data_IF_463189905466
#
_entry.id   IF_463189905466
#
_cell.length_a   1.000
_cell.length_b   1.000
_cell.length_c   1.000
_cell.angle_alpha   90.00
_cell.angle_beta   90.00
_cell.angle_gamma   90.00
#
_symmetry.space_group_name_H-M   'P 1'
#
loop_
_entity.id
_entity.type
_entity.pdbx_description
1 polymer ?
#
# COMPACT_ATOMS: atom_id res chain seq x y z
N UNK A 1 -80.86 -13.08 -23.67
CA UNK A 1 -80.11 -13.20 -25.17
C UNK A 1 -78.81 -13.77 -24.55
N UNK A 2 -78.32 -14.82 -24.49
CA UNK A 2 -77.19 -15.33 -24.73
C UNK A 2 -76.15 -14.55 -26.24
N UNK A 3 -74.65 -15.13 -26.50
CA UNK A 3 -73.61 -16.09 -26.19
C UNK A 3 -72.45 -15.36 -25.27
N UNK A 4 -71.77 -16.28 -24.16
CA UNK A 4 -70.58 -17.07 -24.66
C UNK A 4 -69.23 -16.66 -25.16
N UNK A 5 -68.38 -17.09 -24.71
CA UNK A 5 -67.47 -17.31 -25.12
C UNK A 5 -66.37 -17.56 -23.64
N UNK A 6 -65.73 -19.17 -23.52
CA UNK A 6 -64.81 -19.22 -22.88
C UNK A 6 -63.51 -18.95 -23.61
N UNK A 7 -62.42 -18.89 -23.02
CA UNK A 7 -60.88 -18.91 -23.16
C UNK A 7 -60.32 -19.39 -21.56
N UNK A 8 -60.14 -21.53 -22.22
CA UNK A 8 -59.37 -21.75 -20.97
C UNK A 8 -57.72 -20.85 -20.86
N UNK A 9 -56.78 -20.57 -20.29
CA UNK A 9 -55.39 -20.56 -20.56
C UNK A 9 -55.06 -21.73 -19.68
N UNK A 10 -54.69 -22.64 -20.29
CA UNK A 10 -53.59 -23.34 -19.56
C UNK A 10 -52.54 -22.47 -19.59
N UNK A 11 -51.80 -22.42 -18.44
CA UNK A 11 -50.14 -22.09 -18.03
C UNK A 11 -50.03 -23.16 -17.33
N UNK A 12 -48.87 -24.00 -17.96
CA UNK A 12 -47.88 -25.00 -17.90
C UNK A 12 -47.12 -24.71 -16.65
N UNK A 13 -47.09 -25.18 -15.67
CA UNK A 13 -46.29 -24.92 -14.37
C UNK A 13 -45.13 -25.68 -15.23
N UNK A 14 -43.96 -24.94 -15.42
CA UNK A 14 -42.28 -25.26 -15.62
C UNK A 14 -41.57 -25.41 -14.51
N UNK A 15 -41.20 -26.39 -13.39
CA UNK A 15 -40.12 -26.58 -12.56
C UNK A 15 -38.84 -26.62 -13.14
N UNK A 16 -38.49 -24.81 -12.89
CA UNK A 16 -37.19 -24.21 -13.04
C UNK A 16 -36.06 -24.59 -11.94
N UNK A 17 -35.69 -26.07 -12.03
CA UNK A 17 -34.60 -26.40 -11.17
C UNK A 17 -33.14 -25.91 -12.02
N UNK A 18 -32.87 -24.69 -11.93
CA UNK A 18 -31.41 -24.20 -11.58
C UNK A 18 -30.68 -24.25 -10.29
N UNK A 19 -30.43 -25.29 -9.74
CA UNK A 19 -29.06 -25.02 -8.94
C UNK A 19 -28.05 -24.28 -9.50
N UNK A 20 -28.10 -23.10 -9.13
CA UNK A 20 -27.21 -21.94 -9.87
C UNK A 20 -26.03 -22.57 -8.36
N UNK A 21 -25.16 -23.29 -8.21
CA UNK A 21 -23.73 -23.54 -7.91
C UNK A 21 -23.19 -23.00 -8.24
N UNK A 22 -23.64 -21.44 -7.86
CA UNK A 22 -21.90 -20.21 -8.36
C UNK A 22 -20.50 -21.30 -7.75
N UNK A 23 -20.07 -21.44 -8.73
CA UNK A 23 -18.72 -21.82 -8.42
C UNK A 23 -17.69 -20.79 -7.65
N UNK A 24 -17.94 -21.54 -6.28
CA UNK A 24 -17.14 -20.66 -5.28
C UNK A 24 -15.95 -20.79 -6.15
N UNK A 25 -15.09 -19.63 -6.36
CA UNK A 25 -14.15 -19.09 -6.98
C UNK A 25 -13.21 -19.82 -5.90
N UNK A 26 -12.35 -20.14 -6.68
CA UNK A 26 -11.35 -20.90 -5.23
C UNK A 26 -10.50 -19.51 -5.26
N UNK A 27 -10.98 -19.15 -4.10
CA UNK A 27 -10.17 -17.59 -3.09
C UNK A 27 -8.69 -18.55 -2.79
N UNK A 28 -7.96 -18.73 -3.57
CA UNK A 28 -6.33 -18.62 -3.12
C UNK A 28 -5.81 -17.68 -2.37
N UNK A 29 -6.25 -17.83 -1.39
CA UNK A 29 -5.75 -17.07 -0.59
C UNK A 29 -4.52 -16.72 -1.08
N UNK A 30 -3.60 -15.73 -1.75
CA UNK A 30 -2.71 -15.22 -2.40
C UNK A 30 -2.02 -14.95 -1.31
N UNK A 31 -0.74 -15.38 -0.73
CA UNK A 31 0.02 -15.19 0.51
C UNK A 31 0.28 -13.62 0.56
N UNK A 32 -0.18 -12.78 1.63
CA UNK A 32 -0.47 -11.47 1.61
C UNK A 32 0.91 -11.12 1.76
N UNK A 33 1.50 -10.10 1.23
CA UNK A 33 3.10 -9.85 1.12
C UNK A 33 3.45 -9.26 1.82
N UNK A 34 4.43 -9.36 2.79
CA UNK A 34 5.00 -9.10 4.24
C UNK A 34 5.76 -7.26 3.37
N UNK A 35 5.73 -6.90 4.31
CA UNK A 35 6.89 -5.21 4.51
C UNK A 35 8.41 -5.95 3.92
N UNK A 36 9.00 -7.19 4.00
CA UNK A 36 10.12 -7.64 3.57
C UNK A 36 10.35 -8.07 2.39
N UNK A 37 8.69 -8.20 1.95
CA UNK A 37 8.45 -9.01 0.31
C UNK A 37 8.90 -7.87 -0.47
N UNK A 38 8.21 -6.08 -0.13
CA UNK A 38 7.72 -5.18 -0.71
C UNK A 38 9.37 -4.56 -0.67
N UNK A 39 10.28 -4.96 0.24
CA UNK A 39 11.47 -4.45 0.40
C UNK A 39 12.33 -4.67 -0.60
N UNK A 40 12.40 -5.40 -0.76
CA UNK A 40 13.07 -6.72 -1.88
C UNK A 40 13.28 -6.27 -3.45
N UNK A 41 11.47 -5.69 -3.32
CA UNK A 41 11.20 -5.21 -4.76
C UNK A 41 11.65 -4.24 -4.92
N UNK A 42 12.21 -2.96 -3.84
CA UNK A 42 12.21 -1.76 -4.10
C UNK A 42 13.13 -1.70 -5.36
N UNK A 43 13.09 0.06 -5.95
CA UNK A 43 13.73 0.20 -6.74
C UNK A 43 15.39 0.24 -6.51
N UNK A 44 16.05 0.18 -7.21
CA UNK A 44 17.84 -0.05 -7.31
C UNK A 44 18.01 1.19 -6.20
N UNK A 45 17.80 2.08 -6.67
CA UNK A 45 18.19 4.17 -6.24
C UNK A 45 18.24 4.08 -4.79
N UNK A 46 17.45 3.24 -3.84
CA UNK A 46 17.51 3.12 -2.45
C UNK A 46 18.69 2.47 -1.83
N UNK A 47 19.76 1.57 -2.81
CA UNK A 47 20.50 1.01 -2.18
C UNK A 47 21.69 1.15 -3.07
N UNK A 48 22.96 1.40 -2.82
CA UNK A 48 24.35 2.42 -3.27
C UNK A 48 25.08 1.65 -3.91
N UNK A 49 24.92 0.23 -3.70
CA UNK A 49 25.60 -0.97 -4.38
C UNK A 49 24.77 -1.55 -4.95
N UNK A 50 23.73 -2.06 -4.96
CA UNK A 50 22.70 -2.41 -5.47
C UNK A 50 22.48 -4.27 -4.61
N UNK A 51 22.84 -3.62 -2.90
CA UNK A 51 22.94 -5.28 -2.26
C UNK A 51 21.77 -4.80 -1.76
N UNK A 52 20.44 -5.48 -1.71
CA UNK A 52 19.79 -5.38 -1.00
C UNK A 52 19.51 -6.26 0.00
N UNK A 53 20.29 -6.99 -0.39
CA UNK A 53 20.21 -8.52 0.99
C UNK A 53 21.14 -7.78 2.16
N UNK A 54 22.84 -7.10 2.07
CA UNK A 54 23.31 -7.12 2.77
C UNK A 54 23.11 -5.75 3.83
N UNK A 55 21.59 -5.15 3.75
CA UNK A 55 20.67 -4.35 4.77
C UNK A 55 19.93 -4.77 5.32
N UNK A 56 19.70 -6.06 5.08
CA UNK A 56 19.15 -7.11 6.01
C UNK A 56 20.04 -7.89 6.42
N UNK A 57 21.51 -8.42 6.27
CA UNK A 57 22.30 -9.64 7.08
C UNK A 57 22.84 -8.48 7.76
N UNK A 58 23.61 -7.09 7.80
CA UNK A 58 24.13 -6.99 8.16
C UNK A 58 23.79 -6.35 9.91
N UNK A 59 24.66 -5.77 10.81
CA UNK A 59 24.40 -5.64 12.10
C UNK A 59 23.71 -4.23 12.15
N UNK A 60 23.58 -3.99 11.03
CA UNK A 60 22.41 -2.20 10.84
C UNK A 60 21.57 -2.11 12.43
N UNK A 61 21.18 -1.07 12.79
CA UNK A 61 19.89 -0.69 13.66
C UNK A 61 18.69 -0.99 12.61
N UNK A 62 18.06 -1.78 12.91
CA UNK A 62 16.67 -2.24 12.05
C UNK A 62 15.68 -2.40 13.06
N UNK A 63 14.38 -2.22 12.32
CA UNK A 63 13.55 -2.48 13.30
C UNK A 63 12.51 -3.34 11.85
N UNK A 64 12.27 -4.33 11.89
CA UNK A 64 11.17 -5.21 11.10
C UNK A 64 10.04 -5.58 12.04
N UNK A 65 9.09 -5.23 11.58
CA UNK A 65 7.69 -5.36 12.40
C UNK A 65 6.47 -5.65 11.05
N UNK A 66 6.57 -7.22 11.11
CA UNK A 66 5.93 -7.59 10.10
C UNK A 66 4.40 -8.04 10.43
N UNK A 67 4.11 -7.92 11.69
CA UNK A 67 2.61 -7.54 12.14
C UNK A 67 2.14 -6.21 11.78
N UNK A 68 2.66 -5.34 11.66
CA UNK A 68 2.54 -3.56 11.48
C UNK A 68 2.63 -3.21 10.32
N UNK A 69 3.41 -4.10 9.16
CA UNK A 69 3.74 -3.89 7.87
C UNK A 69 4.86 -2.57 7.93
N UNK A 70 5.63 -2.77 8.77
CA UNK A 70 6.79 -1.87 8.82
C UNK A 70 7.88 -2.11 8.91
N UNK A 71 9.27 -1.47 8.10
CA UNK A 71 10.75 -1.91 8.66
C UNK A 71 11.21 -0.35 8.81
N UNK A 72 12.50 -0.34 9.32
CA UNK A 72 13.49 0.77 9.30
C UNK A 72 14.30 0.17 9.89
N UNK A 73 15.30 0.92 8.55
CA UNK A 73 16.74 0.51 8.84
C UNK A 73 17.76 1.70 8.90
N UNK A 74 18.27 2.19 9.88
CA UNK A 74 19.84 3.40 9.47
C UNK A 74 20.49 3.04 9.08
N UNK A 75 20.73 4.66 8.27
CA UNK A 75 21.52 4.45 7.52
C UNK A 75 23.34 4.65 8.42
N UNK A 76 24.31 5.01 8.31
CA UNK A 76 25.28 4.78 8.20
C UNK A 76 26.47 6.18 7.84
N UNK A 77 25.74 7.06 7.50
CA UNK A 77 26.08 8.40 6.40
C UNK A 77 26.86 7.69 5.36
N UNK A 78 27.06 6.50 4.79
CA UNK A 78 27.41 5.83 3.45
C UNK A 78 25.65 5.40 2.95
N UNK A 79 25.62 4.73 3.21
CA UNK A 79 23.80 4.12 2.99
C UNK A 79 22.72 5.33 3.34
N UNK A 80 21.80 5.16 3.09
CA UNK A 80 20.15 5.85 2.94
C UNK A 80 19.83 5.67 4.40
N UNK A 81 19.37 6.15 5.29
CA UNK A 81 18.23 5.52 5.96
C UNK A 81 16.84 5.30 5.22
N UNK A 82 15.97 4.64 5.90
CA UNK A 82 15.62 3.93 5.35
C UNK A 82 13.79 3.60 6.04
N UNK A 83 12.68 4.30 5.79
CA UNK A 83 11.44 3.70 6.24
C UNK A 83 10.51 2.90 5.58
N UNK A 84 9.67 2.01 5.74
CA UNK A 84 8.89 1.42 4.82
C UNK A 84 7.69 1.03 5.85
N UNK A 85 6.42 1.32 4.99
CA UNK A 85 5.25 0.85 5.48
C UNK A 85 4.31 0.53 4.29
N UNK A 86 3.34 -0.37 4.67
CA UNK A 86 2.13 -0.47 3.42
C UNK A 86 1.21 -0.01 4.53
N UNK A 87 0.53 0.92 3.59
CA UNK A 87 -0.75 1.33 3.42
C UNK A 87 -1.47 0.49 2.60
N UNK A 88 -2.64 0.36 3.15
CA UNK A 88 -3.67 -0.37 2.12
C UNK A 88 -4.98 -0.19 1.97
N UNK A 89 -5.75 -0.03 1.00
CA UNK A 89 -7.03 0.45 0.80
C UNK A 89 -7.61 -0.68 -0.90
N UNK A 90 -8.79 -1.14 -0.29
CA UNK A 90 -9.98 -1.74 -1.32
C UNK A 90 -9.12 -2.84 -1.80
N UNK A 91 -8.27 -3.57 -1.03
CA UNK A 91 -7.52 -4.94 -1.65
C UNK A 91 -6.25 -4.27 -2.50
N UNK A 92 -5.82 -3.47 -2.59
CA UNK A 92 -4.42 -3.03 -2.72
C UNK A 92 -3.53 -2.40 -1.60
N UNK A 93 -1.89 -2.99 -1.94
CA UNK A 93 -0.94 -2.32 -1.44
C UNK A 93 -0.39 -1.25 -1.69
N UNK A 94 0.16 -0.33 -1.07
CA UNK A 94 0.67 0.78 -1.44
C UNK A 94 1.89 1.29 -0.61
N UNK A 95 2.98 1.04 -0.91
CA UNK A 95 4.41 1.17 0.00
C UNK A 95 4.88 2.30 -0.07
N UNK A 96 4.68 2.85 0.83
CA UNK A 96 5.16 4.05 1.60
C UNK A 96 6.74 3.64 1.86
N UNK A 97 7.72 4.61 0.96
CA UNK A 97 9.22 4.67 1.53
C UNK A 97 9.59 5.78 1.56
N UNK A 98 10.15 6.30 2.84
CA UNK A 98 11.07 7.22 3.46
C UNK A 98 12.33 7.44 3.26
N UNK A 99 13.08 8.01 2.87
CA UNK A 99 14.47 7.87 2.57
C UNK A 99 15.03 9.04 2.74
N UNK A 100 16.09 9.28 3.46
CA UNK A 100 17.15 10.28 4.04
C UNK A 100 18.74 9.75 3.33
N UNK A 101 19.19 10.84 2.64
CA UNK A 101 20.27 10.70 2.46
C UNK A 101 21.09 11.92 2.25
N UNK A 102 22.07 12.06 3.23
CA UNK A 102 22.36 13.32 3.71
C UNK A 102 21.60 14.47 3.96
N UNK A 103 21.70 15.48 3.32
CA UNK A 103 20.24 16.81 3.51
C UNK A 103 19.17 16.16 3.05
N UNK A 104 19.23 15.46 2.08
CA UNK A 104 17.84 14.80 1.25
C UNK A 104 17.25 13.99 1.81
N UNK A 105 16.15 14.43 1.75
CA UNK A 105 14.70 13.67 2.24
C UNK A 105 13.77 13.38 1.35
N UNK A 106 13.11 12.16 1.28
CA UNK A 106 11.89 12.18 0.47
C UNK A 106 10.95 11.15 0.52
N UNK A 107 9.54 11.14 0.68
CA UNK A 107 8.81 10.04 0.62
C UNK A 107 8.34 9.88 -0.89
N UNK A 108 7.99 8.51 -1.10
CA UNK A 108 7.32 8.16 -2.24
C UNK A 108 6.65 7.07 -2.10
N UNK A 109 5.31 6.85 -3.00
CA UNK A 109 4.63 5.87 -2.65
C UNK A 109 3.96 5.44 -4.23
N UNK A 110 4.60 3.76 -3.36
CA UNK A 110 4.62 2.81 -4.81
C UNK A 110 3.86 1.34 -4.97
N UNK A 111 3.27 1.13 -5.64
CA UNK A 111 2.61 0.08 -6.49
C UNK A 111 3.09 -0.56 -7.16
N UNK A 112 2.81 -2.38 -6.57
CA UNK A 112 3.40 -3.56 -7.39
C UNK A 112 2.77 -3.39 -8.32
N UNK A 113 3.06 -3.58 -9.62
CA UNK A 113 2.34 -4.19 -10.67
C UNK A 113 3.18 -4.81 -11.84
N UNK A 114 2.63 -6.12 -11.98
CA UNK A 114 3.18 -7.24 -13.32
C UNK A 114 4.36 -7.24 -12.52
N UNK A 115 4.47 -7.62 -11.55
CA UNK A 115 6.18 -7.60 -10.85
C UNK A 115 7.31 -6.41 -10.15
N UNK A 116 6.64 -5.67 -10.92
CA UNK A 116 7.42 -4.63 -10.60
C UNK A 116 6.90 -2.99 -10.11
N UNK A 117 7.62 -2.29 -9.16
CA UNK A 117 7.38 -1.45 -8.55
C UNK A 117 6.88 -0.06 -9.43
N UNK A 118 5.71 0.72 -9.37
CA UNK A 118 5.24 1.94 -10.31
C UNK A 118 4.94 3.12 -9.20
N UNK A 119 5.95 3.88 -9.08
CA UNK A 119 5.87 5.57 -8.13
C UNK A 119 4.34 5.65 -8.70
N UNK A 120 3.35 6.15 -7.51
CA UNK A 120 1.96 6.48 -7.45
C UNK A 120 2.30 7.59 -6.66
N UNK A 121 2.62 7.97 -6.02
CA UNK A 121 2.85 8.77 -5.04
C UNK A 121 1.69 10.27 -5.80
N UNK A 122 1.36 10.90 -6.91
CA UNK A 122 0.72 11.66 -6.99
C UNK A 122 -0.80 11.56 -7.11
N UNK A 123 -1.10 10.12 -7.62
CA UNK A 123 -2.52 9.35 -7.32
C UNK A 123 -3.40 9.20 -5.87
N UNK A 124 -2.01 9.37 -4.98
CA UNK A 124 -2.52 9.16 -3.81
C UNK A 124 -2.55 10.56 -3.03
N UNK A 125 -2.22 11.60 -3.19
CA UNK A 125 -1.73 13.03 -2.76
C UNK A 125 -1.06 13.17 -2.30
N UNK A 126 0.64 12.52 -1.96
CA UNK A 126 1.45 12.60 -1.11
C UNK A 126 1.96 14.01 -2.04
N UNK A 127 2.72 14.91 -1.60
CA UNK A 127 2.73 16.61 -2.34
C UNK A 127 4.17 16.07 -2.79
N UNK A 128 4.17 17.14 -4.20
CA UNK A 128 5.42 16.90 -5.33
C UNK A 128 6.40 17.05 -4.21
N UNK A 129 7.62 16.41 -4.61
CA UNK A 129 9.46 16.78 -3.42
C UNK A 129 9.75 18.09 -4.27
N UNK A 130 9.57 19.10 -3.00
CA UNK A 130 9.90 20.52 -3.11
C UNK A 130 10.05 21.03 -1.85
N UNK A 131 10.20 20.14 -0.94
CA UNK A 131 10.86 20.96 0.80
C UNK A 131 11.85 19.59 1.92
N UNK A 132 12.98 19.96 2.15
CA UNK A 132 13.52 19.73 2.48
C UNK A 132 12.58 19.03 4.37
N UNK A 133 11.64 18.09 4.01
CA UNK A 133 10.74 17.55 5.03
C UNK A 133 11.48 16.23 5.18
N UNK A 134 11.87 15.90 6.99
CA UNK A 134 11.59 14.48 7.05
C UNK A 134 10.08 13.96 7.36
N UNK A 135 10.03 12.84 6.50
CA UNK A 135 9.01 12.39 6.70
C UNK A 135 9.21 10.70 7.59
N UNK A 136 8.47 10.47 8.48
CA UNK A 136 8.37 9.74 9.44
C UNK A 136 6.91 8.87 9.87
N UNK A 137 7.39 7.73 9.11
CA UNK A 137 6.59 6.28 8.74
C UNK A 137 5.69 5.86 9.61
N UNK A 138 4.41 5.59 9.94
CA UNK A 138 3.78 4.84 11.35
C UNK A 138 4.55 3.60 11.11
N UNK A 139 5.08 3.41 12.05
CA UNK A 139 5.12 1.89 12.83
C UNK A 139 3.73 1.34 12.89
N UNK A 140 3.05 2.12 14.01
CA UNK A 140 1.56 2.13 13.99
C UNK A 140 0.26 2.60 13.82
N UNK A 141 -0.55 3.00 13.50
CA UNK A 141 -1.45 3.51 12.65
C UNK A 141 -1.03 3.93 11.59
N UNK A 142 -1.71 4.59 10.97
CA UNK A 142 -1.48 5.13 9.61
C UNK A 142 -1.30 6.60 9.59
N UNK A 143 -1.09 7.60 10.27
CA UNK A 143 -0.09 8.84 10.42
C UNK A 143 1.20 9.02 10.07
N UNK A 144 1.27 9.76 9.40
CA UNK A 144 2.83 10.27 8.87
C UNK A 144 2.85 11.20 9.41
N UNK A 145 4.24 11.41 10.32
CA UNK A 145 4.54 12.78 10.76
C UNK A 145 5.56 13.57 9.93
N UNK A 146 5.44 14.96 9.35
CA UNK A 146 6.44 16.11 9.20
C UNK A 146 7.17 16.46 9.74
N UNK A 147 8.09 16.30 9.79
CA UNK A 147 9.51 17.50 10.45
C UNK A 147 9.96 18.23 9.95
N UNK A 148 10.71 19.61 10.15
CA UNK A 148 11.74 19.68 9.24
C UNK A 148 13.05 19.84 9.75
N UNK A 149 14.17 20.07 9.01
CA UNK A 149 15.38 20.16 8.97
C UNK A 149 16.03 19.84 10.68
N UNK A 150 15.07 20.61 11.56
CA UNK A 150 15.27 21.19 13.05
C UNK A 150 14.77 19.58 13.95
N UNK A 151 14.02 19.28 13.21
CA UNK A 151 13.52 18.14 13.84
C UNK A 151 12.39 18.25 14.47
N UNK A 152 11.24 19.57 13.95
CA UNK A 152 10.44 20.50 15.07
C UNK A 152 8.95 19.56 13.98
N UNK A 153 7.86 19.25 14.44
CA UNK A 153 7.16 18.87 13.89
C UNK A 153 6.48 19.73 12.97
N UNK A 154 6.47 19.97 11.55
CA UNK A 154 5.54 20.72 10.90
C UNK A 154 4.27 20.67 10.81
N UNK A 155 3.72 19.15 10.48
CA UNK A 155 2.36 18.73 10.04
C UNK A 155 2.26 16.92 9.94
N UNK A 156 1.24 16.93 9.76
CA UNK A 156 0.95 15.36 9.92
C UNK A 156 0.13 15.41 8.74
N UNK A 157 0.48 14.31 8.10
CA UNK A 157 -0.86 13.24 6.80
C UNK A 157 -1.11 12.42 7.41
N UNK A 158 -2.49 12.65 6.92
CA UNK A 158 -3.45 11.40 7.94
C UNK A 158 -3.58 10.53 6.25
N UNK A 159 -3.86 9.51 6.81
CA UNK A 159 -4.33 8.33 5.67
C UNK A 159 -5.98 8.20 6.08
N UNK A 160 -6.53 8.56 4.67
CA UNK A 160 -8.44 8.45 4.78
C UNK A 160 -8.60 8.24 2.77
N UNK A 161 -9.54 7.39 3.46
CA UNK A 161 -10.31 6.94 1.68
C UNK A 161 -8.88 6.66 0.79
N UNK A 162 -7.91 5.84 0.90
CA UNK A 162 -7.11 5.60 0.17
C UNK A 162 -6.42 7.15 -0.22
N UNK A 163 -6.25 7.94 0.40
CA UNK A 163 -5.17 9.62 0.07
C UNK A 163 -4.52 9.61 1.12
N UNK A 164 -3.85 10.27 1.04
CA UNK A 164 -2.92 11.10 2.21
C UNK A 164 -3.92 12.60 1.67
N UNK A 165 -3.97 13.16 3.28
CA UNK A 165 -4.55 14.57 3.12
C UNK A 165 -3.41 15.12 4.54
N UNK A 166 -3.66 16.52 4.35
CA UNK A 166 -2.63 16.85 4.99
C UNK A 166 -3.39 17.77 6.26
N UNK A 167 -3.24 17.79 8.20
CA UNK A 167 -3.94 18.15 8.68
C UNK A 167 -4.09 19.49 8.39
N UNK A 168 -5.25 20.61 8.87
CA UNK A 168 -5.32 22.03 8.90
C UNK A 168 -5.26 22.50 9.82
#
# INVERSE_FOLDING_TARGET
>A
MKPQLWLSLFLSLVPFTATDASPAKNLVSQKRRTVLDYFRLLPIKYFETGNRQDLLKGEWPRVVDIKNDYLSIQGDGAQPSLEVAIFRYRGIDLVAVSSQYGPDFSMELWRLERGKMRLVSDEFGLPSRGETLHYKLPQFGTTVKIYNSRGILQSRLFWKDGRFVKAQ
#
